data_IF_657629173911
#
_entry.id   IF_657629173911
#
_cell.length_a   1.000
_cell.length_b   1.000
_cell.length_c   1.000
_cell.angle_alpha   90.00
_cell.angle_beta   90.00
_cell.angle_gamma   90.00
#
_symmetry.space_group_name_H-M   'P 1'
#
loop_
_entity.id
_entity.type
_entity.pdbx_description
1 polymer ?
#
# COMPACT_ATOMS: atom_id res chain seq x y z
N UNK A 1 10.83 0.70 -2.77
CA UNK A 1 10.22 -0.39 -3.28
C UNK A 1 8.54 -0.30 -3.06
N UNK A 2 7.71 -0.51 -4.03
CA UNK A 2 6.15 -0.48 -4.20
C UNK A 2 5.30 -1.23 -3.55
N UNK A 3 4.63 -1.37 -2.64
CA UNK A 3 3.32 -2.23 -2.29
C UNK A 3 2.17 -1.55 -3.50
N UNK A 4 1.92 -2.95 -4.10
CA UNK A 4 0.95 -2.97 -5.13
C UNK A 4 -0.33 -3.59 -4.85
N UNK A 5 -1.87 -3.04 -4.83
CA UNK A 5 -2.99 -3.59 -4.71
C UNK A 5 -3.51 -4.12 -6.41
N UNK A 6 -4.03 -4.89 -6.19
CA UNK A 6 -4.62 -5.72 -7.47
C UNK A 6 -5.63 -6.19 -7.57
N UNK A 7 -6.73 -5.82 -8.37
CA UNK A 7 -8.13 -6.47 -8.84
C UNK A 7 -7.35 -7.93 -9.28
N UNK A 8 -7.94 -8.74 -8.51
CA UNK A 8 -7.51 -10.13 -9.27
C UNK A 8 -8.58 -10.27 -10.49
N UNK A 9 -10.05 -10.33 -10.32
CA UNK A 9 -10.40 -10.61 -11.68
C UNK A 9 -9.94 -9.91 -12.86
N UNK A 10 -9.53 -8.73 -12.66
CA UNK A 10 -9.90 -8.21 -13.74
C UNK A 10 -8.44 -7.67 -14.35
N UNK A 11 -7.27 -8.57 -13.32
CA UNK A 11 -6.24 -8.36 -13.40
C UNK A 11 -5.36 -6.98 -13.46
N UNK A 12 -6.02 -5.73 -13.02
CA UNK A 12 -5.59 -4.14 -13.10
C UNK A 12 -5.29 -4.07 -11.75
N UNK A 13 -3.89 -3.18 -11.37
CA UNK A 13 -3.51 -2.44 -10.22
C UNK A 13 -4.63 -1.17 -9.99
N UNK A 14 -4.94 -1.90 -8.33
CA UNK A 14 -6.17 -0.22 -8.41
C UNK A 14 -5.23 0.62 -7.69
N UNK A 15 -4.38 0.51 -6.88
CA UNK A 15 -3.32 1.40 -6.20
C UNK A 15 -1.84 1.02 -6.18
N UNK A 16 -0.96 1.78 -5.61
CA UNK A 16 0.43 1.28 -4.75
C UNK A 16 0.35 2.47 -4.02
N UNK A 17 1.50 2.19 -2.98
CA UNK A 17 2.12 2.89 -1.86
C UNK A 17 3.82 2.75 -2.30
N UNK A 18 4.37 3.60 -2.01
CA UNK A 18 5.37 3.71 -2.33
C UNK A 18 6.34 4.00 -0.98
N UNK A 19 7.39 3.81 -0.45
CA UNK A 19 8.11 3.67 0.95
C UNK A 19 8.33 5.14 1.05
N UNK A 20 8.47 5.52 2.07
CA UNK A 20 8.72 6.99 2.60
C UNK A 20 9.97 7.62 2.31
N UNK A 21 10.19 8.81 1.44
CA UNK A 21 11.39 9.17 0.41
C UNK A 21 12.08 9.12 1.56
N UNK A 22 13.43 8.81 1.39
CA UNK A 22 14.49 9.18 2.25
C UNK A 22 15.59 9.54 1.85
N UNK A 23 16.05 11.16 1.35
CA UNK A 23 16.35 11.66 0.86
C UNK A 23 18.03 11.05 0.03
N UNK A 24 18.94 10.89 1.10
CA UNK A 24 20.07 10.22 1.49
C UNK A 24 20.23 8.53 1.30
N UNK A 25 19.01 8.03 0.99
CA UNK A 25 19.44 6.10 1.28
C UNK A 25 18.40 5.56 0.35
N UNK A 26 18.85 4.72 -0.34
CA UNK A 26 17.67 4.06 -1.20
C UNK A 26 16.70 3.08 -0.51
N UNK A 27 15.44 3.35 -0.84
CA UNK A 27 14.39 3.19 0.09
C UNK A 27 14.40 1.47 0.29
N UNK A 28 13.90 1.14 1.70
CA UNK A 28 14.49 -0.46 2.02
C UNK A 28 13.43 -1.50 1.48
N UNK A 29 13.85 -2.78 0.90
CA UNK A 29 13.37 -3.20 0.24
C UNK A 29 11.92 -4.10 0.95
N UNK A 30 10.86 -4.23 0.44
CA UNK A 30 10.08 -4.83 1.14
C UNK A 30 10.24 -6.30 1.29
N UNK A 31 9.89 -7.02 2.83
CA UNK A 31 10.39 -8.44 2.85
C UNK A 31 9.16 -9.12 2.68
N UNK A 32 7.99 -8.66 3.61
CA UNK A 32 7.04 -9.07 4.32
C UNK A 32 5.90 -8.45 3.86
N UNK A 33 4.57 -8.81 3.87
CA UNK A 33 3.25 -8.43 4.40
C UNK A 33 1.91 -9.50 4.92
N UNK A 34 1.63 -8.90 5.44
CA UNK A 34 0.22 -9.27 6.31
C UNK A 34 -1.18 -8.68 6.44
N UNK A 35 -1.99 -9.27 5.98
CA UNK A 35 -3.14 -8.17 6.54
C UNK A 35 -3.88 -8.41 8.55
N UNK A 36 -4.41 -7.34 8.41
CA UNK A 36 -4.84 -7.82 10.17
C UNK A 36 -6.28 -8.69 9.15
N UNK A 37 -6.71 -9.55 10.49
CA UNK A 37 -7.72 -9.81 10.70
C UNK A 37 -8.67 -9.68 9.86
N UNK A 38 -9.33 -8.28 10.23
CA UNK A 38 -10.10 -7.23 9.67
C UNK A 38 -10.22 -6.95 8.26
N UNK A 39 -9.18 -7.56 8.08
CA UNK A 39 -9.18 -6.82 6.25
C UNK A 39 -8.63 -5.51 6.33
N UNK A 40 -8.71 -4.89 7.54
CA UNK A 40 -8.57 -2.83 6.95
C UNK A 40 -7.16 -2.26 6.71
N UNK A 41 -5.97 -3.05 7.09
CA UNK A 41 -4.92 -2.51 7.08
C UNK A 41 -3.91 -4.08 6.94
N UNK A 42 -2.94 -3.43 6.18
CA UNK A 42 -1.51 -4.34 6.06
C UNK A 42 -0.36 -3.70 6.97
N UNK A 43 0.38 -4.82 7.53
CA UNK A 43 1.45 -4.77 7.59
C UNK A 43 3.14 -4.76 6.98
N UNK A 44 3.74 -4.23 6.65
CA UNK A 44 4.86 -4.29 5.72
C UNK A 44 5.88 -4.20 6.65
N UNK A 45 6.94 -5.18 6.31
CA UNK A 45 8.21 -5.04 6.87
C UNK A 45 9.33 -4.87 5.88
N UNK A 46 10.01 -4.11 6.34
CA UNK A 46 11.34 -3.98 5.51
C UNK A 46 12.43 -4.58 5.60
N UNK A 47 13.54 -4.68 4.82
CA UNK A 47 15.05 -5.22 5.31
C UNK A 47 15.63 -4.28 6.14
N UNK A 48 15.27 -3.49 6.53
CA UNK A 48 16.40 -2.33 7.81
C UNK A 48 15.51 -2.68 9.39
N UNK A 49 14.94 -3.85 9.45
CA UNK A 49 13.39 -3.95 10.27
C UNK A 49 13.08 -2.67 11.10
N UNK A 50 12.23 -1.87 9.91
CA UNK A 50 11.04 -1.06 10.48
C UNK A 50 10.16 -1.95 9.44
N UNK A 51 8.73 -1.32 10.07
CA UNK A 51 7.47 -2.58 10.29
C UNK A 51 6.61 -0.65 9.59
N UNK A 52 5.89 -0.68 9.28
CA UNK A 52 4.83 0.53 8.27
C UNK A 52 3.40 0.00 8.35
N UNK A 53 2.54 0.29 8.42
CA UNK A 53 1.01 0.24 8.00
C UNK A 53 0.25 1.06 7.08
N UNK A 54 -0.26 0.79 6.44
CA UNK A 54 -1.05 1.10 5.66
C UNK A 54 -2.20 0.68 5.15
N UNK A 55 -3.55 1.49 5.60
CA UNK A 55 -5.03 1.41 5.17
C UNK A 55 -5.28 0.58 4.10
N UNK A 56 -6.19 -0.36 3.90
CA UNK A 56 -6.74 -1.29 2.57
C UNK A 56 -7.48 -0.66 1.69
N UNK A 57 -8.42 0.42 2.53
CA UNK A 57 -9.81 0.58 1.54
C UNK A 57 -8.95 2.14 1.41
N UNK A 58 -9.09 2.15 -0.20
CA UNK A 58 -9.24 3.26 -0.62
C UNK A 58 -10.19 4.51 -0.88
N UNK A 59 -10.72 5.74 -0.91
CA UNK A 59 -11.90 5.92 -1.28
C UNK A 59 -11.56 6.63 -2.80
N UNK A 60 -12.18 6.32 -3.60
CA UNK A 60 -11.79 7.05 -4.90
C UNK A 60 -12.62 8.06 -5.00
N UNK A 61 -11.91 9.20 -4.87
CA UNK A 61 -12.15 10.84 -4.62
C UNK A 61 -13.00 10.78 -6.20
N UNK A 62 -12.62 10.67 -7.45
CA UNK A 62 -13.11 11.03 -8.56
C UNK A 62 -14.95 9.96 -8.38
N UNK A 63 -15.45 9.10 -7.42
CA UNK A 63 -16.48 8.90 -7.80
C UNK A 63 -17.38 9.69 -6.50
N UNK A 64 -16.50 10.32 -5.16
CA UNK A 64 -17.14 11.07 -4.67
C UNK A 64 -17.49 12.90 -5.15
N UNK A 65 -16.80 12.91 -6.16
CA UNK A 65 -16.76 14.65 -6.90
C UNK A 65 -17.82 14.92 -8.02
N UNK A 66 -18.40 13.31 -8.50
CA UNK A 66 -19.28 12.83 -9.59
C UNK A 66 -20.18 13.04 -8.79
N UNK A 67 -20.68 12.96 -7.67
CA UNK A 67 -21.93 13.23 -7.00
C UNK A 67 -22.96 14.76 -6.78
N UNK A 68 -22.29 15.66 -7.54
CA UNK A 68 -22.86 17.28 -7.32
C UNK A 68 -23.42 17.62 -8.68
#
# INVERSE_FOLDING_TARGET
>A
CTLRFWNAERMTSITFYTTPYVPLSPPPAIRSIAFTSDGNQIAVGYENGYVEIYPTMFVDLNLLLTRQ
#
